data_IF_701822274575
#
_entry.id   IF_701822274575
#
_cell.length_a   1.000
_cell.length_b   1.000
_cell.length_c   1.000
_cell.angle_alpha   90.00
_cell.angle_beta   90.00
_cell.angle_gamma   90.00
#
_symmetry.space_group_name_H-M   'P 1'
#
loop_
_entity.id
_entity.type
_entity.pdbx_description
1 polymer ?
#
# COMPACT_ATOMS: atom_id res chain seq x y z
N UNK A 1 3.55 2.26 22.89
CA UNK A 1 3.98 1.78 21.79
C UNK A 1 3.82 0.65 21.30
N UNK A 2 2.75 0.15 20.38
CA UNK A 2 2.72 -1.34 19.96
C UNK A 2 3.92 -1.53 18.96
N UNK A 3 4.86 -2.30 18.90
CA UNK A 3 5.75 -2.56 17.80
C UNK A 3 5.26 -3.91 17.32
N UNK A 4 4.80 -3.97 16.11
CA UNK A 4 4.39 -5.26 14.84
C UNK A 4 3.43 -5.14 14.15
N UNK A 5 2.80 -4.18 13.87
CA UNK A 5 1.27 -4.10 13.24
C UNK A 5 1.92 -4.50 11.31
N UNK A 6 0.99 -5.81 11.35
CA UNK A 6 0.96 -5.90 9.94
C UNK A 6 -0.24 -6.10 9.06
N UNK A 7 -0.32 -6.08 8.24
CA UNK A 7 -1.34 -6.33 7.44
C UNK A 7 -1.30 -6.97 5.86
N UNK A 8 -2.20 -7.78 5.12
CA UNK A 8 -1.81 -8.37 4.15
C UNK A 8 -2.95 -8.27 3.11
N UNK A 9 -2.93 -7.14 1.95
CA UNK A 9 -3.72 -7.48 0.47
C UNK A 9 -3.55 -8.22 -0.10
N UNK A 10 -4.44 -9.29 -0.32
CA UNK A 10 -4.38 -10.04 -1.44
C UNK A 10 -5.74 -9.62 -2.99
N UNK A 11 -4.98 -9.34 -4.08
CA UNK A 11 -5.33 -8.99 -5.30
C UNK A 11 -5.46 -10.17 -5.86
N UNK A 12 -6.58 -11.12 -6.43
CA UNK A 12 -6.85 -11.54 -7.41
C UNK A 12 -7.16 -11.33 -8.85
N UNK A 13 -6.24 -10.97 -9.70
CA UNK A 13 -6.60 -10.70 -11.43
C UNK A 13 -7.42 -11.99 -11.97
N UNK A 14 -8.34 -11.66 -11.77
CA UNK A 14 -9.39 -12.44 -12.79
C UNK A 14 -9.88 -11.59 -14.45
N UNK A 15 -9.65 -12.42 -15.15
CA UNK A 15 -9.53 -11.71 -16.73
C UNK A 15 -10.84 -11.25 -16.90
N UNK A 16 -11.18 -10.18 -17.28
CA UNK A 16 -12.32 -9.07 -17.68
C UNK A 16 -13.26 -8.48 -16.52
N UNK A 17 -12.90 -9.01 -15.38
CA UNK A 17 -13.69 -7.81 -14.05
C UNK A 17 -12.83 -7.18 -13.29
N UNK A 18 -13.17 -5.89 -13.01
CA UNK A 18 -12.49 -4.77 -11.77
C UNK A 18 -12.13 -5.50 -10.42
N UNK A 19 -10.95 -5.33 -9.69
CA UNK A 19 -11.19 -5.81 -8.76
C UNK A 19 -11.98 -5.70 -7.71
N UNK A 20 -11.97 -6.81 -7.12
CA UNK A 20 -12.85 -6.78 -5.93
C UNK A 20 -12.48 -6.89 -4.67
N UNK A 21 -13.23 -5.44 -3.45
CA UNK A 21 -12.76 -4.95 -2.52
C UNK A 21 -12.50 -6.38 -1.64
N UNK A 22 -11.82 -6.25 -0.36
CA UNK A 22 -11.18 -6.87 0.65
C UNK A 22 -10.94 -5.81 1.52
N UNK A 23 -11.62 -6.16 2.55
CA UNK A 23 -11.22 -5.54 4.02
C UNK A 23 -11.35 -7.05 4.61
N UNK A 24 -10.45 -6.63 6.13
CA UNK A 24 -10.35 -7.58 6.78
C UNK A 24 -9.58 -8.92 6.67
N UNK A 25 -8.59 -9.12 7.22
CA UNK A 25 -7.77 -10.37 7.38
C UNK A 25 -8.07 -11.66 6.52
N UNK A 26 -7.28 -11.63 5.24
CA UNK A 26 -7.28 -12.95 4.25
C UNK A 26 -8.50 -12.78 3.79
N UNK A 27 -8.32 -12.04 2.46
CA UNK A 27 -9.66 -12.49 1.49
C UNK A 27 -9.83 -13.84 0.81
N UNK A 28 -10.59 -14.64 1.23
CA UNK A 28 -11.03 -15.96 0.92
C UNK A 28 -11.43 -15.40 -1.07
N UNK A 29 -10.70 -15.61 -1.59
CA UNK A 29 -10.85 -15.78 -2.77
C UNK A 29 -11.39 -16.85 -3.60
N UNK A 30 -12.69 -17.02 -4.32
CA UNK A 30 -13.04 -18.48 -4.74
C UNK A 30 -11.94 -19.24 -5.76
N UNK A 31 -11.14 -19.99 -5.36
CA UNK A 31 -10.48 -20.47 -6.61
C UNK A 31 -10.66 -20.10 -7.70
N UNK A 32 -10.69 -19.26 -8.77
CA UNK A 32 -10.69 -19.30 -10.26
C UNK A 32 -9.32 -18.88 -11.02
N UNK A 33 -8.93 -19.37 -11.96
CA UNK A 33 -7.33 -19.48 -12.21
C UNK A 33 -6.81 -18.19 -12.68
N UNK A 34 -6.37 -17.61 -11.85
CA UNK A 34 -5.78 -15.93 -11.67
C UNK A 34 -4.51 -15.95 -10.81
N UNK A 35 -3.41 -15.00 -11.31
CA UNK A 35 -2.22 -15.04 -10.48
C UNK A 35 -2.68 -13.74 -9.60
N UNK A 36 -2.67 -14.49 -8.16
CA UNK A 36 -2.40 -13.71 -7.05
C UNK A 36 -1.37 -12.87 -6.84
N UNK A 37 -1.64 -11.66 -6.35
CA UNK A 37 -0.36 -10.78 -5.81
C UNK A 37 -0.84 -10.20 -4.42
N UNK A 38 0.23 -11.10 -3.62
CA UNK A 38 0.01 -10.15 -2.14
C UNK A 38 0.67 -9.29 -2.03
N UNK A 39 0.19 -8.29 -1.12
CA UNK A 39 0.35 -7.22 -1.02
C UNK A 39 0.86 -7.31 0.28
N UNK A 40 1.99 -7.07 1.32
CA UNK A 40 2.13 -6.57 2.60
C UNK A 40 2.45 -5.25 3.00
N UNK A 41 1.70 -4.81 4.66
CA UNK A 41 2.02 -3.61 4.83
C UNK A 41 1.99 -3.63 6.23
N UNK A 42 3.36 -2.98 6.65
CA UNK A 42 3.92 -2.72 7.97
C UNK A 42 3.47 -1.02 8.42
N UNK A 43 3.32 -1.51 9.64
CA UNK A 43 3.32 -0.18 10.44
C UNK A 43 5.09 0.43 10.92
N UNK A 44 5.58 1.67 10.32
CA UNK A 44 7.01 1.83 10.23
C UNK A 44 7.39 2.17 11.74
N UNK A 45 6.41 2.86 12.60
CA UNK A 45 6.41 3.11 13.61
C UNK A 45 6.32 4.86 13.50
N UNK A 46 6.04 5.38 14.60
CA UNK A 46 5.04 6.88 14.49
C UNK A 46 5.94 7.58 13.76
N UNK A 47 7.31 7.87 14.49
CA UNK A 47 8.40 9.20 13.56
C UNK A 47 8.59 8.57 12.29
N UNK A 48 8.54 7.55 11.87
CA UNK A 48 8.75 7.31 10.09
C UNK A 48 7.31 7.60 9.84
N UNK A 49 6.38 7.05 9.96
CA UNK A 49 4.71 7.76 9.70
C UNK A 49 4.96 9.03 9.64
N UNK A 50 5.19 9.87 10.19
CA UNK A 50 5.01 11.16 10.66
C UNK A 50 5.77 11.87 9.43
N UNK A 51 7.08 11.30 8.90
CA UNK A 51 8.19 11.95 8.51
C UNK A 51 7.45 11.75 6.31
N UNK A 52 6.33 10.78 6.59
CA UNK A 52 5.95 10.17 5.13
C UNK A 52 4.83 11.51 5.02
N UNK A 53 4.57 12.10 5.85
CA UNK A 53 3.58 12.97 5.69
C UNK A 53 4.02 14.31 5.51
N UNK A 54 5.16 14.36 6.69
CA UNK A 54 5.99 16.07 6.22
C UNK A 54 6.89 15.93 5.24
N UNK A 55 7.10 14.95 4.48
CA UNK A 55 8.10 14.71 3.13
C UNK A 55 7.37 15.01 2.10
N UNK A 56 5.73 15.20 2.06
CA UNK A 56 4.59 14.65 1.53
C UNK A 56 4.43 16.87 0.90
N UNK A 57 4.73 17.41 1.70
CA UNK A 57 4.52 18.97 1.50
C UNK A 57 6.00 19.72 0.69
N UNK A 58 5.17 20.54 -0.38
CA UNK A 58 6.21 21.23 -1.12
C UNK A 58 6.59 22.26 -0.45
N UNK A 59 7.67 23.23 -0.87
CA UNK A 59 8.37 24.46 -0.80
C UNK A 59 6.97 25.69 -0.59
N UNK A 60 5.96 25.53 -0.67
CA UNK A 60 4.65 26.21 -0.40
C UNK A 60 3.58 25.57 0.19
N UNK A 61 3.54 24.92 0.79
CA UNK A 61 3.00 23.93 1.64
C UNK A 61 1.92 23.75 1.10
N UNK A 62 1.66 23.00 0.14
CA UNK A 62 1.25 21.88 -0.52
C UNK A 62 1.60 20.81 -0.66
N UNK A 63 0.37 20.00 -0.20
CA UNK A 63 0.13 18.38 -0.26
C UNK A 63 0.44 18.16 -1.39
N UNK A 64 1.24 17.04 -1.53
CA UNK A 64 1.97 16.56 -2.95
C UNK A 64 1.85 15.00 -2.81
N UNK A 65 0.53 14.36 -3.27
CA UNK A 65 -0.03 13.26 -3.43
C UNK A 65 1.32 11.91 -3.93
N UNK A 66 1.98 12.11 -5.14
CA UNK A 66 2.76 11.54 -5.36
C UNK A 66 3.81 11.22 -4.53
N UNK A 67 4.46 12.35 -3.97
CA UNK A 67 5.31 12.30 -2.65
C UNK A 67 4.92 11.70 -1.60
N UNK A 68 3.80 11.72 -1.29
CA UNK A 68 2.93 10.89 -0.65
C UNK A 68 3.18 9.39 -0.59
N UNK A 69 2.13 9.09 -1.59
CA UNK A 69 2.42 7.59 -1.99
C UNK A 69 4.21 7.02 -2.47
N UNK A 70 5.04 7.58 -2.69
CA UNK A 70 6.20 7.42 -2.55
C UNK A 70 6.74 6.93 -1.65
N UNK A 71 6.76 7.68 -0.36
CA UNK A 71 6.55 7.32 1.01
C UNK A 71 6.28 6.00 1.58
N UNK A 72 4.67 6.12 0.71
CA UNK A 72 3.96 4.31 1.39
C UNK A 72 4.47 3.50 0.47
N UNK A 73 4.79 3.39 -0.32
CA UNK A 73 5.79 2.68 -1.45
C UNK A 73 6.91 2.07 -0.55
N UNK A 74 8.26 3.10 -0.03
CA UNK A 74 9.10 2.94 0.38
C UNK A 74 9.00 2.01 1.61
N UNK A 75 8.36 2.81 3.01
CA UNK A 75 8.38 2.60 4.23
C UNK A 75 7.08 2.01 4.93
N UNK A 76 5.80 1.71 4.33
CA UNK A 76 4.89 0.71 4.44
C UNK A 76 4.40 -0.17 3.53
N UNK A 77 4.63 0.01 2.21
CA UNK A 77 4.42 -1.57 1.18
C UNK A 77 6.14 -2.51 1.51
N UNK A 78 5.82 -3.54 2.25
CA UNK A 78 7.07 -4.60 2.04
C UNK A 78 7.11 -5.31 1.30
N UNK A 79 5.66 -5.81 0.56
CA UNK A 79 5.62 -6.80 -0.66
C UNK A 79 4.80 -6.44 -1.47
N UNK A 80 5.03 -7.51 -2.76
CA UNK A 80 5.81 -8.23 -3.01
C UNK A 80 7.38 -7.64 -3.03
N UNK A 81 8.64 -8.46 -3.13
CA UNK A 81 9.84 -7.73 -2.83
C UNK A 81 10.58 -7.65 -3.94
N UNK A 82 9.55 -7.89 -5.47
CA UNK A 82 10.19 -7.43 -6.38
C UNK A 82 9.98 -5.90 -6.26
N UNK A 83 9.37 -5.79 -5.52
CA UNK A 83 8.55 -4.06 -5.42
C UNK A 83 9.81 -3.15 -5.11
N UNK A 84 11.10 -3.71 -4.61
CA UNK A 84 12.59 -3.12 -4.75
C UNK A 84 13.03 -2.64 -5.43
N UNK A 85 12.92 -3.70 -6.62
CA UNK A 85 14.11 -3.07 -7.74
C UNK A 85 13.01 -2.46 -9.18
N UNK A 86 13.01 -1.11 -9.16
CA UNK A 86 12.74 -0.38 -10.32
C UNK A 86 11.08 0.02 -10.32
N UNK A 87 11.04 0.11 -8.50
CA UNK A 87 9.35 0.43 -8.21
C UNK A 87 8.59 1.20 -8.95
N UNK A 88 9.01 2.62 -9.45
CA UNK A 88 8.20 3.07 -10.08
C UNK A 88 7.76 2.67 -11.85
N UNK A 89 8.51 2.33 -12.08
CA UNK A 89 8.54 1.44 -13.39
C UNK A 89 7.04 0.63 -13.91
N UNK A 90 7.53 -0.25 -12.51
CA UNK A 90 6.17 -1.34 -12.11
C UNK A 90 5.47 -0.50 -11.34
N UNK A 91 4.86 0.29 -10.04
CA UNK A 91 3.89 0.87 -9.83
C UNK A 91 2.92 2.03 -11.20
N UNK A 92 3.78 2.42 -11.98
CA UNK A 92 3.20 3.54 -13.13
C UNK A 92 2.61 2.52 -14.33
N UNK A 93 2.66 1.45 -14.55
CA UNK A 93 1.86 0.19 -15.60
C UNK A 93 1.10 -0.50 -14.76
N UNK A 94 0.98 -0.13 -13.49
CA UNK A 94 0.02 -1.85 -12.31
C UNK A 94 -1.23 -0.96 -12.21
N UNK A 95 -1.81 -1.82 -12.90
CA UNK A 95 -3.41 -1.40 -12.54
C UNK A 95 -4.40 -1.29 -11.24
N UNK A 96 -3.60 -2.07 -10.40
CA UNK A 96 -4.03 -2.15 -9.06
C UNK A 96 -3.00 -1.44 -8.56
N UNK A 97 -2.30 0.13 -8.67
CA UNK A 97 -1.86 1.41 -8.26
C UNK A 97 -2.79 1.67 -7.36
N UNK A 98 -3.59 2.17 -7.74
CA UNK A 98 -4.55 3.19 -6.87
C UNK A 98 -5.33 2.60 -5.47
N UNK A 99 -5.81 1.20 -5.88
CA UNK A 99 -6.36 0.15 -4.99
C UNK A 99 -5.29 -0.18 -3.86
N UNK A 100 -4.53 -0.03 -4.12
CA UNK A 100 -2.89 -0.82 -2.88
C UNK A 100 -2.67 0.77 -2.36
N UNK A 101 -2.71 1.78 -3.00
CA UNK A 101 -2.23 3.20 -2.32
C UNK A 101 -3.06 3.41 -1.57
N UNK A 102 -4.37 3.26 -1.69
CA UNK A 102 -5.62 3.41 -0.86
C UNK A 102 -5.54 2.59 0.36
N UNK A 103 -5.67 1.21 0.25
CA UNK A 103 -5.19 0.22 1.32
C UNK A 103 -4.29 0.24 2.45
N UNK A 104 -2.87 0.94 1.66
CA UNK A 104 -1.92 1.54 2.13
C UNK A 104 -2.26 2.79 3.09
N UNK A 105 -3.04 3.56 2.85
CA UNK A 105 -2.83 5.04 3.52
C UNK A 105 -4.14 4.55 4.28
N UNK A 106 -4.74 3.89 4.24
CA UNK A 106 -6.26 3.57 5.03
C UNK A 106 -5.68 3.02 6.18
N UNK A 107 -4.82 1.70 6.08
CA UNK A 107 -3.65 1.18 7.11
C UNK A 107 -2.83 2.52 7.98
N UNK A 108 -2.02 2.59 7.31
CA UNK A 108 -1.56 3.78 7.95
C UNK A 108 -2.31 4.89 8.55
N UNK A 109 -3.03 5.34 8.48
CA UNK A 109 -4.00 6.12 9.48
C UNK A 109 -4.44 5.82 10.38
N UNK A 110 -4.96 4.56 10.24
CA UNK A 110 -5.62 3.55 11.31
C UNK A 110 -4.80 3.30 12.16
N UNK A 111 -3.58 3.13 11.84
CA UNK A 111 -2.44 2.88 12.73
C UNK A 111 -1.91 4.14 13.58
N UNK A 112 -2.06 5.40 12.92
CA UNK A 112 -1.34 6.77 13.53
C UNK A 112 -3.01 7.18 14.41
N UNK A 113 -4.39 6.90 14.91
CA UNK A 113 -5.48 7.06 15.17
C UNK A 113 -5.81 6.04 15.99
N UNK A 114 -5.04 4.57 16.34
CA UNK A 114 -5.03 3.72 17.40
C UNK A 114 -4.61 4.16 18.98
#
# INVERSE_FOLDING_TARGET
MKKGYQEKLIITEIEGQDAIEATENTAYVPVVEGVDTEYTFTFPGVEVAQSIVDNAVDGTQRFMKGWYYEGLMDLVITAPESLKLNKWDWWESHKNYMFVMNAADKFLTRCLNA
#
